data_IF_184490241214
#
_entry.id   IF_184490241214
#
_cell.length_a   1.000
_cell.length_b   1.000
_cell.length_c   1.000
_cell.angle_alpha   90.00
_cell.angle_beta   90.00
_cell.angle_gamma   90.00
#
_symmetry.space_group_name_H-M   'P 1'
#
loop_
_entity.id
_entity.type
_entity.pdbx_description
1 polymer ?
#
# COMPACT_ATOMS: atom_id res chain seq x y z
N UNK A 1 19.10 17.30 -29.35
CA UNK A 1 18.97 16.99 -28.15
C UNK A 1 18.37 15.32 -28.27
N UNK A 2 19.05 14.69 -27.57
CA UNK A 2 19.05 13.70 -26.88
C UNK A 2 17.29 13.53 -26.15
N UNK A 3 16.51 12.59 -26.90
CA UNK A 3 15.19 12.28 -26.50
C UNK A 3 15.20 11.96 -24.92
N UNK A 4 13.96 12.00 -24.50
CA UNK A 4 13.90 12.31 -23.03
C UNK A 4 13.50 10.57 -22.49
N UNK A 5 14.35 10.31 -21.39
CA UNK A 5 13.94 8.73 -20.94
C UNK A 5 12.69 8.47 -20.63
N UNK A 6 11.70 7.46 -20.84
CA UNK A 6 11.04 7.52 -20.36
C UNK A 6 10.58 5.85 -19.77
N UNK A 7 9.80 5.86 -18.59
CA UNK A 7 9.46 4.50 -18.04
C UNK A 7 7.94 4.65 -17.59
N UNK A 8 7.66 3.74 -18.10
CA UNK A 8 6.09 3.56 -17.73
C UNK A 8 5.66 2.34 -16.46
N UNK A 9 5.20 2.64 -15.41
CA UNK A 9 4.88 1.83 -14.39
C UNK A 9 3.27 1.52 -13.92
N UNK A 10 3.28 0.35 -13.58
CA UNK A 10 1.87 -0.51 -13.64
C UNK A 10 1.20 -1.21 -12.60
N UNK A 11 0.39 -1.03 -12.26
CA UNK A 11 -0.14 -1.42 -11.07
C UNK A 11 -1.69 -2.18 -11.66
N UNK A 12 -1.90 -3.22 -11.01
CA UNK A 12 -3.16 -4.23 -11.53
C UNK A 12 -3.37 -5.33 -11.03
N UNK A 13 -4.53 -6.02 -10.93
CA UNK A 13 -4.68 -7.51 -10.51
C UNK A 13 -5.01 -7.58 -9.04
N UNK A 14 -5.33 -6.65 -8.59
CA UNK A 14 -5.24 -6.80 -6.79
C UNK A 14 -6.78 -5.73 -6.36
N UNK A 15 -6.06 -4.01 -6.44
CA UNK A 15 -7.42 -3.16 -6.79
C UNK A 15 -6.89 -1.85 -7.24
N UNK A 16 -7.49 -0.34 -7.55
CA UNK A 16 -7.01 0.07 -8.11
C UNK A 16 -6.12 0.24 -8.74
N UNK A 17 -6.24 -0.37 -10.15
CA UNK A 17 -5.63 -0.27 -11.15
C UNK A 17 -5.50 1.10 -11.33
N UNK A 18 -3.86 1.17 -11.81
CA UNK A 18 -3.51 2.24 -12.53
C UNK A 18 -2.21 2.38 -13.14
N UNK A 19 -1.84 2.61 -14.38
CA UNK A 19 -0.55 3.52 -14.82
C UNK A 19 0.16 4.85 -14.54
N UNK A 20 1.47 5.08 -15.01
CA UNK A 20 2.25 6.60 -15.12
C UNK A 20 3.50 6.33 -15.27
N UNK A 21 3.44 7.16 -16.65
CA UNK A 21 4.36 7.73 -17.16
C UNK A 21 5.64 8.72 -16.63
N UNK A 22 6.94 8.02 -16.49
CA UNK A 22 7.95 9.50 -16.08
C UNK A 22 8.25 9.75 -17.42
N UNK A 23 9.16 11.26 -17.64
CA UNK A 23 10.11 11.17 -18.47
C UNK A 23 11.62 12.38 -17.97
N UNK A 24 12.80 11.74 -17.47
CA UNK A 24 13.87 11.88 -17.16
C UNK A 24 13.53 12.55 -15.52
N UNK A 25 12.83 11.22 -15.12
CA UNK A 25 12.91 11.49 -13.61
C UNK A 25 11.32 12.61 -12.75
N UNK A 26 10.82 12.91 -14.07
CA UNK A 26 9.78 14.20 -14.01
C UNK A 26 8.19 13.15 -13.73
N UNK A 27 7.57 12.39 -12.86
CA UNK A 27 5.97 12.28 -13.43
C UNK A 27 5.29 13.06 -14.58
N UNK A 28 5.01 12.42 -15.77
CA UNK A 28 4.02 13.30 -17.10
C UNK A 28 2.85 12.89 -16.56
N UNK A 29 2.42 11.81 -16.32
CA UNK A 29 0.80 11.76 -16.15
C UNK A 29 0.64 10.24 -15.42
N UNK A 30 -0.47 10.01 -14.60
CA UNK A 30 -0.40 8.95 -13.84
C UNK A 30 -2.20 8.80 -13.52
N UNK A 31 -2.69 7.90 -13.85
CA UNK A 31 -4.24 7.84 -13.89
C UNK A 31 -4.74 6.34 -13.43
N UNK A 32 -5.55 6.14 -12.65
CA UNK A 32 -6.27 5.07 -12.11
C UNK A 32 -7.38 4.55 -13.43
N UNK A 33 -7.25 3.45 -13.32
CA UNK A 33 -8.13 2.59 -14.87
C UNK A 33 -9.37 3.17 -14.77
N UNK A 34 -10.25 3.36 -13.32
CA UNK A 34 -11.58 3.60 -12.98
C UNK A 34 -12.16 4.53 -12.80
N UNK A 35 -10.72 5.96 -13.34
CA UNK A 35 -11.24 6.98 -13.91
C UNK A 35 -11.73 7.18 -15.93
N UNK A 36 -11.45 6.22 -16.24
CA UNK A 36 -12.30 5.92 -17.82
C UNK A 36 -13.18 5.03 -17.31
N UNK A 37 -13.13 3.39 -16.61
CA UNK A 37 -14.21 2.51 -16.59
C UNK A 37 -15.77 2.68 -16.02
N UNK A 38 -15.43 3.92 -15.44
CA UNK A 38 -16.40 4.23 -13.87
C UNK A 38 -16.64 3.05 -12.95
N UNK A 39 -15.64 1.70 -13.01
CA UNK A 39 -15.93 0.60 -11.91
C UNK A 39 -14.90 0.91 -11.06
N UNK A 40 -15.73 1.77 -9.88
CA UNK A 40 -14.74 2.03 -8.36
C UNK A 40 -13.65 0.72 -8.35
N UNK A 41 -12.98 0.68 -7.83
CA UNK A 41 -11.67 -0.10 -7.45
C UNK A 41 -11.76 -1.09 -8.20
N UNK A 42 -11.40 -0.69 -9.85
CA UNK A 42 -11.09 -1.94 -11.20
C UNK A 42 -9.83 -2.40 -10.96
N UNK A 43 -9.78 -3.41 -10.84
CA UNK A 43 -8.33 -4.51 -11.18
C UNK A 43 -8.03 -4.93 -11.80
N UNK A 44 -8.56 -4.75 -13.28
CA UNK A 44 -8.15 -5.69 -14.57
C UNK A 44 -7.22 -4.77 -15.14
N UNK A 45 -6.62 -5.08 -15.78
CA UNK A 45 -5.16 -4.45 -16.48
C UNK A 45 -5.43 -3.56 -16.82
N UNK A 46 -4.55 -2.36 -16.63
CA UNK A 46 -5.20 -0.16 -17.14
C UNK A 46 -4.80 -0.05 -18.32
N UNK A 47 -5.54 -1.10 -19.45
CA UNK A 47 -5.48 -0.33 -20.78
C UNK A 47 -5.61 1.10 -21.13
N UNK A 48 -6.82 1.70 -20.40
CA UNK A 48 -7.25 2.65 -21.00
C UNK A 48 -5.64 3.64 -20.02
N UNK A 49 -5.84 3.71 -18.97
CA UNK A 49 -4.69 4.54 -17.93
C UNK A 49 -3.29 4.15 -18.71
N UNK A 50 -2.85 3.16 -19.57
CA UNK A 50 -1.57 3.13 -19.98
C UNK A 50 -1.74 4.01 -21.06
N UNK A 51 -2.46 4.13 -22.15
CA UNK A 51 -3.00 4.48 -23.34
C UNK A 51 -3.01 5.99 -23.17
N UNK A 52 -3.55 6.34 -21.71
CA UNK A 52 -3.86 8.06 -21.32
C UNK A 52 -2.58 8.54 -21.14
N UNK A 53 -1.55 7.73 -20.35
CA UNK A 53 -0.24 8.40 -19.66
C UNK A 53 0.50 8.47 -21.33
N UNK A 54 0.75 7.11 -22.45
CA UNK A 54 1.29 7.35 -23.52
C UNK A 54 0.85 8.41 -24.78
N UNK A 55 -0.26 9.07 -24.07
CA UNK A 55 -0.68 10.18 -25.10
C UNK A 55 0.00 11.36 -24.53
N UNK A 56 -0.29 11.45 -23.40
CA UNK A 56 0.12 12.26 -22.49
C UNK A 56 2.18 12.90 -22.85
N UNK A 57 2.93 11.69 -22.88
CA UNK A 57 4.04 11.26 -23.48
C UNK A 57 4.51 12.49 -24.47
N UNK A 58 5.58 12.85 -24.42
CA UNK A 58 6.51 13.56 -25.81
C UNK A 58 6.70 12.37 -27.21
N UNK A 59 7.08 11.52 -26.20
CA UNK A 59 6.73 10.18 -27.51
C UNK A 59 6.41 9.00 -27.28
N UNK A 60 6.15 7.26 -28.19
CA UNK A 60 5.91 6.48 -27.43
C UNK A 60 7.21 5.24 -26.86
N UNK A 61 8.35 5.53 -27.74
CA UNK A 61 9.51 4.89 -27.19
C UNK A 61 9.48 4.85 -25.73
N UNK A 62 9.54 3.37 -24.91
CA UNK A 62 10.43 3.65 -23.62
C UNK A 62 11.13 2.58 -23.52
N UNK A 63 12.11 3.12 -22.31
CA UNK A 63 13.30 2.49 -22.28
C UNK A 63 13.31 1.67 -20.75
N UNK A 64 12.11 1.27 -20.48
CA UNK A 64 11.40 0.54 -19.28
C UNK A 64 10.90 0.72 -19.07
N UNK A 65 10.09 -0.22 -18.48
CA UNK A 65 8.82 -1.01 -18.00
C UNK A 65 8.38 -1.41 -16.64
N UNK A 66 7.69 -1.05 -15.40
CA UNK A 66 7.69 -2.13 -14.43
C UNK A 66 6.01 -2.54 -13.85
N UNK A 67 6.33 -3.37 -13.30
CA UNK A 67 5.42 -4.04 -12.41
C UNK A 67 5.73 -3.72 -11.04
N UNK A 68 4.38 -3.06 -10.17
CA UNK A 68 4.82 -2.56 -8.65
C UNK A 68 4.72 -3.81 -7.76
N UNK A 69 5.27 -5.01 -8.10
CA UNK A 69 5.30 -6.13 -7.21
C UNK A 69 5.80 -6.93 -7.67
N UNK A 70 6.83 -8.21 -7.48
CA UNK A 70 7.38 -8.95 -7.76
C UNK A 70 5.92 -10.55 -7.52
N UNK A 71 5.72 -11.07 -8.61
CA UNK A 71 3.96 -11.41 -8.78
C UNK A 71 4.71 -13.32 -7.95
N UNK A 72 6.06 -13.82 -8.10
CA UNK A 72 6.76 -14.80 -7.49
C UNK A 72 6.66 -15.23 -6.41
N UNK A 73 7.10 -14.09 -5.60
CA UNK A 73 7.61 -14.01 -3.99
C UNK A 73 5.97 -13.94 -3.13
N UNK A 74 5.05 -13.60 -3.97
CA UNK A 74 3.70 -13.23 -3.40
C UNK A 74 3.05 -14.64 -2.81
N UNK A 75 2.94 -15.51 -4.67
CA UNK A 75 2.77 -16.95 -4.91
C UNK A 75 3.42 -17.73 -3.74
N UNK A 76 4.88 -17.43 -3.86
CA UNK A 76 5.46 -17.98 -2.40
C UNK A 76 4.94 -18.03 -1.22
N UNK A 77 4.52 -16.79 -0.26
CA UNK A 77 4.01 -16.34 0.67
C UNK A 77 2.68 -17.20 0.35
N UNK A 78 2.05 -17.02 -0.60
CA UNK A 78 0.55 -17.38 -0.38
C UNK A 78 0.61 -19.40 -0.23
N UNK A 79 1.85 -19.87 -0.93
CA UNK A 79 1.46 -21.17 -0.84
C UNK A 79 1.90 -22.11 0.74
N UNK A 80 3.06 -20.65 1.03
CA UNK A 80 3.75 -21.33 1.94
C UNK A 80 2.67 -21.06 3.45
N UNK A 81 1.55 -19.59 3.38
CA UNK A 81 1.21 -19.76 4.59
C UNK A 81 0.05 -20.66 4.46
N UNK A 82 -0.59 -21.29 3.11
CA UNK A 82 -1.64 -22.52 2.74
C UNK A 82 -1.14 -23.78 3.32
N UNK A 83 0.11 -24.10 2.78
CA UNK A 83 0.89 -25.18 3.85
C UNK A 83 1.13 -25.68 5.55
N UNK A 84 1.42 -24.33 5.84
CA UNK A 84 1.90 -24.31 6.68
C UNK A 84 -0.01 -24.14 7.79
N UNK A 85 -0.87 -24.01 7.14
CA UNK A 85 -2.52 -23.78 7.66
C UNK A 85 -2.97 -25.39 7.27
N UNK A 86 -2.57 -26.49 6.65
CA UNK A 86 -3.22 -27.67 6.70
C UNK A 86 -4.21 -28.28 7.49
N UNK A 87 -5.27 -28.97 7.07
CA UNK A 87 -6.06 -28.84 5.63
C UNK A 87 -6.90 -27.66 5.72
N UNK A 88 -7.04 -26.83 6.77
CA UNK A 88 -7.35 -25.79 6.55
C UNK A 88 -6.74 -24.61 5.41
N UNK A 89 -5.47 -23.92 5.68
CA UNK A 89 -5.67 -23.19 4.28
C UNK A 89 -5.27 -23.65 3.04
N UNK A 90 -6.16 -24.92 2.60
CA UNK A 90 -6.70 -25.30 1.09
C UNK A 90 -7.57 -24.28 0.17
N UNK A 91 -8.83 -23.80 1.52
CA UNK A 91 -9.81 -23.40 0.93
C UNK A 91 -9.39 -21.87 0.49
N UNK A 92 -8.32 -20.87 1.13
CA UNK A 92 -8.29 -19.84 0.79
C UNK A 92 -7.43 -19.82 -0.67
N UNK A 93 -6.05 -20.46 -0.27
CA UNK A 93 -5.57 -21.38 -1.59
C UNK A 93 -5.98 -21.36 -2.47
N UNK A 94 -7.20 -22.06 -3.09
CA UNK A 94 -8.12 -22.21 -4.61
C UNK A 94 -9.14 -20.93 -4.34
N UNK A 95 -8.79 -20.02 -3.91
CA UNK A 95 -9.54 -18.69 -4.10
C UNK A 95 -8.33 -17.74 -4.19
N UNK A 96 -7.14 -17.45 -3.64
CA UNK A 96 -6.24 -16.76 -4.26
C UNK A 96 -6.07 -17.26 -5.70
N UNK A 97 -5.66 -18.74 -6.39
CA UNK A 97 -5.93 -18.99 -7.64
C UNK A 97 -5.29 -17.85 -8.70
N UNK A 98 -7.08 -17.70 -8.86
CA UNK A 98 -7.47 -17.45 -9.93
C UNK A 98 -6.38 -15.78 -10.57
N UNK A 99 -6.19 -15.01 -9.53
CA UNK A 99 -5.94 -13.97 -9.01
C UNK A 99 -4.30 -13.85 -9.51
N UNK A 100 -3.68 -15.12 -8.92
CA UNK A 100 -2.54 -15.44 -8.94
C UNK A 100 -2.04 -15.71 -10.13
N UNK A 101 -2.55 -16.33 -11.01
CA UNK A 101 -2.82 -16.72 -12.19
C UNK A 101 -2.21 -15.18 -12.92
N UNK A 102 -3.58 -14.78 -12.96
CA UNK A 102 -3.29 -13.24 -13.96
C UNK A 102 -1.97 -12.56 -13.81
N UNK A 103 -1.59 -12.35 -12.51
CA UNK A 103 -0.23 -12.05 -12.09
C UNK A 103 0.99 -12.59 -12.61
N UNK A 104 0.88 -13.79 -12.43
CA UNK A 104 1.83 -14.79 -13.32
C UNK A 104 2.69 -14.67 -14.53
N UNK A 105 1.23 -14.05 -15.58
CA UNK A 105 0.88 -14.13 -16.82
C UNK A 105 1.31 -12.38 -17.27
N UNK A 106 1.71 -11.33 -15.75
CA UNK A 106 1.50 -10.13 -16.16
C UNK A 106 2.43 -9.67 -17.12
N UNK A 107 3.69 -10.20 -17.57
CA UNK A 107 4.66 -10.08 -18.78
C UNK A 107 3.90 -10.10 -20.13
N UNK A 108 3.24 -11.21 -20.34
CA UNK A 108 2.70 -11.21 -21.57
C UNK A 108 1.60 -10.09 -21.56
N UNK A 109 0.86 -10.15 -21.01
CA UNK A 109 -0.26 -8.55 -20.83
C UNK A 109 -0.01 -7.62 -21.05
N UNK A 110 1.67 -7.44 -20.39
CA UNK A 110 2.40 -5.87 -20.79
C UNK A 110 2.67 -5.90 -22.22
N UNK A 111 3.75 -7.25 -22.63
CA UNK A 111 3.92 -7.31 -24.26
C UNK A 111 2.90 -7.02 -24.66
N UNK A 112 1.58 -7.89 -24.86
CA UNK A 112 0.63 -7.32 -25.97
C UNK A 112 0.04 -6.10 -26.15
N UNK A 113 -0.27 -5.48 -24.47
CA UNK A 113 -0.43 -4.15 -24.61
C UNK A 113 0.13 -3.15 -24.93
N UNK A 114 1.88 -3.29 -25.45
CA UNK A 114 2.75 -2.55 -26.01
C UNK A 114 2.33 -2.49 -27.50
N UNK A 115 2.25 -4.05 -27.88
CA UNK A 115 1.96 -4.22 -29.09
C UNK A 115 0.81 -3.13 -29.77
N UNK A 116 -0.38 -3.45 -28.98
CA UNK A 116 -1.25 -3.16 -29.46
C UNK A 116 -1.09 -1.52 -29.84
N UNK A 117 -0.55 -1.14 -28.82
CA UNK A 117 -0.62 0.59 -28.57
C UNK A 117 0.57 1.08 -29.05
N UNK A 118 1.09 -0.15 -30.19
CA UNK A 118 2.30 0.32 -31.48
C UNK A 118 3.41 0.84 -30.80
N UNK A 119 3.56 0.82 -29.13
CA UNK A 119 5.12 1.39 -28.55
C UNK A 119 6.19 0.45 -29.28
N UNK A 120 7.40 1.07 -29.95
CA UNK A 120 8.63 0.34 -30.22
C UNK A 120 9.22 -0.13 -29.46
N UNK A 121 9.84 -1.01 -29.91
CA UNK A 121 11.14 -2.03 -29.31
C UNK A 121 10.22 -3.09 -28.33
N UNK A 122 11.23 -3.39 -27.62
CA UNK A 122 11.17 -4.15 -26.66
C UNK A 122 11.57 -4.23 -25.59
N UNK A 123 10.83 -2.72 -24.38
CA UNK A 123 11.43 -2.34 -23.45
C UNK A 123 11.97 -3.15 -22.67
N UNK A 124 12.73 -3.89 -21.58
CA UNK A 124 13.03 -4.63 -19.97
C UNK A 124 11.51 -3.89 -19.07
N UNK A 125 11.66 -5.14 -18.24
CA UNK A 125 10.61 -5.36 -17.65
C UNK A 125 11.31 -5.76 -16.35
N UNK A 126 10.60 -4.07 -15.10
CA UNK A 126 11.24 -4.68 -13.88
C UNK A 126 9.80 -5.09 -12.86
N UNK A 127 10.51 -5.34 -11.63
CA UNK A 127 9.67 -6.17 -10.65
C UNK A 127 10.33 -5.60 -9.25
N UNK A 128 10.51 -4.24 -8.83
CA UNK A 128 10.09 -3.88 -8.01
C UNK A 128 9.29 -4.48 -6.43
N UNK A 129 10.16 -4.39 -5.62
CA UNK A 129 9.26 -5.09 -4.09
C UNK A 129 8.03 -3.92 -3.75
N UNK A 130 6.96 -4.67 -3.87
CA UNK A 130 5.25 -4.00 -3.62
C UNK A 130 5.97 -2.79 -2.40
N UNK A 131 6.45 -3.23 -1.08
CA UNK A 131 6.86 -2.11 -0.35
C UNK A 131 8.18 -1.25 -1.08
N UNK A 132 8.83 -1.55 -1.82
CA UNK A 132 9.55 -0.87 -2.50
C UNK A 132 9.19 0.28 -3.21
N UNK A 133 8.12 -0.21 -4.14
CA UNK A 133 7.22 0.76 -5.14
C UNK A 133 6.55 1.87 -4.14
N UNK A 134 5.67 1.54 -3.35
CA UNK A 134 5.36 2.19 -2.50
C UNK A 134 6.53 3.55 -1.30
N UNK A 135 7.92 2.86 -1.51
CA UNK A 135 8.73 3.86 -1.15
C UNK A 135 9.01 4.88 -1.85
N UNK A 136 9.43 4.50 -3.15
CA UNK A 136 9.62 5.13 -4.62
C UNK A 136 8.87 6.25 -4.42
N UNK A 137 7.32 5.89 -4.76
CA UNK A 137 6.43 6.34 -5.03
C UNK A 137 6.17 7.96 -4.05
N UNK A 138 6.78 7.43 -2.80
CA UNK A 138 6.85 8.85 -1.47
C UNK A 138 7.95 9.65 -1.64
N UNK A 139 9.19 8.63 -1.99
CA UNK A 139 10.45 9.32 -1.53
C UNK A 139 11.05 10.21 -3.12
N UNK A 140 11.05 9.48 -4.48
CA UNK A 140 11.53 9.94 -5.36
C UNK A 140 10.90 11.76 -5.87
N UNK A 141 9.09 11.34 -5.45
CA UNK A 141 8.81 13.18 -6.07
C UNK A 141 8.65 13.91 -4.84
N UNK A 142 9.34 13.64 -3.79
CA UNK A 142 9.35 14.54 -2.79
C UNK A 142 10.51 15.39 -2.53
N UNK A 143 9.96 16.56 -1.94
CA UNK A 143 10.88 18.23 -2.33
C UNK A 143 12.96 17.49 -1.35
N UNK A 144 12.41 16.42 -0.75
CA UNK A 144 13.48 16.47 0.26
C UNK A 144 14.79 15.35 -0.71
N UNK A 145 15.93 16.44 -0.70
CA UNK A 145 17.06 15.42 -1.44
C UNK A 145 17.29 13.85 -0.19
N UNK A 146 17.59 13.95 1.66
CA UNK A 146 17.19 13.29 2.50
C UNK A 146 16.04 12.59 3.29
N UNK A 147 15.76 11.86 3.06
CA UNK A 147 14.48 11.22 4.08
C UNK A 147 14.44 9.87 4.72
N UNK A 148 14.17 9.77 5.87
CA UNK A 148 13.59 8.66 6.34
C UNK A 148 11.95 8.36 5.73
N UNK A 149 12.04 7.03 5.43
CA UNK A 149 11.15 6.42 4.78
C UNK A 149 10.23 5.61 5.08
N UNK A 150 8.91 5.56 5.24
CA UNK A 150 7.90 4.74 6.19
C UNK A 150 7.10 4.28 5.21
N UNK A 151 6.90 2.67 4.91
CA UNK A 151 5.64 2.32 4.19
C UNK A 151 4.70 1.50 4.86
N UNK A 152 3.09 1.62 5.18
CA UNK A 152 2.44 0.99 5.97
C UNK A 152 1.16 0.91 5.39
N UNK A 153 0.95 -0.60 5.21
CA UNK A 153 0.19 -0.97 4.07
C UNK A 153 -1.05 -2.37 4.63
N UNK A 154 -1.04 -3.29 4.10
CA UNK A 154 -1.87 -4.48 4.31
C UNK A 154 -0.91 -5.60 3.98
N UNK A 155 -0.79 -5.91 3.02
CA UNK A 155 0.35 -7.14 2.75
C UNK A 155 0.75 -6.49 1.52
N UNK A 156 2.45 -6.56 1.07
CA UNK A 156 2.62 -6.87 -0.29
C UNK A 156 3.03 -8.10 -0.40
N UNK A 157 4.40 -8.81 -0.62
CA UNK A 157 4.77 -10.15 -0.61
C UNK A 157 4.66 -10.72 0.50
N UNK A 158 6.04 -10.43 1.52
CA UNK A 158 6.14 -10.94 2.80
C UNK A 158 5.53 -9.45 3.79
N UNK A 159 6.13 -8.31 3.51
CA UNK A 159 6.60 -7.15 4.05
C UNK A 159 4.70 -6.09 4.23
N UNK A 160 4.38 -5.87 5.33
CA UNK A 160 3.36 -5.49 5.66
C UNK A 160 3.58 -4.25 6.42
N UNK A 161 4.56 -3.49 6.90
CA UNK A 161 5.04 -2.20 7.18
C UNK A 161 6.91 -2.34 6.55
N UNK A 162 7.53 -1.19 6.33
CA UNK A 162 9.03 -1.58 6.36
C UNK A 162 9.18 0.19 6.50
N UNK A 163 10.52 0.70 6.63
CA UNK A 163 11.21 1.79 7.07
C UNK A 163 12.06 1.57 6.69
N UNK A 164 13.15 2.51 6.16
CA UNK A 164 14.40 2.83 5.38
C UNK A 164 14.74 4.57 5.22
N UNK A 165 15.59 4.28 4.38
CA UNK A 165 16.38 5.85 4.05
C UNK A 165 16.18 6.25 2.45
N UNK A 166 16.03 7.21 2.13
CA UNK A 166 16.04 7.92 0.72
C UNK A 166 17.26 8.86 0.97
N UNK A 167 18.35 8.61 -0.33
CA UNK A 167 19.60 9.42 -0.14
C UNK A 167 20.04 9.83 -1.53
N UNK A 168 19.52 11.23 -2.25
CA UNK A 168 19.53 11.21 -3.59
C UNK A 168 18.63 10.50 -4.43
N UNK A 169 19.46 9.80 -5.22
CA UNK A 169 18.72 8.57 -6.17
C UNK A 169 18.79 7.03 -5.59
N UNK A 170 19.56 7.14 -4.18
CA UNK A 170 19.36 5.75 -3.60
C UNK A 170 18.19 5.72 -2.68
N UNK A 171 17.38 4.81 -2.50
CA UNK A 171 16.33 4.26 -1.82
C UNK A 171 16.62 2.55 -0.87
N UNK A 172 17.04 2.72 0.18
CA UNK A 172 17.09 1.43 0.77
C UNK A 172 16.04 1.62 1.94
N UNK A 173 15.74 0.33 2.10
CA UNK A 173 14.98 -0.41 3.22
C UNK A 173 15.51 -1.15 4.23
N UNK A 174 15.11 -0.91 5.49
CA UNK A 174 16.60 -0.95 6.46
C UNK A 174 15.60 -2.44 7.54
N UNK A 175 14.24 -2.36 7.37
CA UNK A 175 13.70 -3.23 8.56
C UNK A 175 12.14 -3.23 7.99
N UNK A 176 12.08 -5.07 8.36
CA UNK A 176 10.41 -5.20 7.98
C UNK A 176 9.73 -5.70 9.11
N UNK A 177 8.43 -5.44 9.42
CA UNK A 177 7.17 -6.11 9.92
C UNK A 177 6.21 -6.92 8.87
N UNK A 178 6.45 -8.23 8.78
CA UNK A 178 6.13 -9.39 7.76
C UNK A 178 4.99 -9.78 8.33
N UNK A 179 4.33 -10.39 6.91
CA UNK A 179 2.73 -11.25 7.51
C UNK A 179 2.85 -12.33 8.26
N UNK A 180 2.06 -12.80 9.45
CA UNK A 180 1.13 -12.49 9.06
C UNK A 180 0.40 -11.16 10.17
N UNK A 181 2.00 -10.50 10.66
CA UNK A 181 1.37 -9.33 11.16
C UNK A 181 1.35 -7.94 10.73
N UNK A 182 0.63 -7.41 10.71
CA UNK A 182 -0.58 -6.01 9.95
C UNK A 182 -1.11 -4.75 10.86
N UNK A 183 -0.61 -3.77 10.30
CA UNK A 183 -1.57 -3.03 11.17
C UNK A 183 -2.96 -2.59 10.07
N UNK A 184 -2.74 -2.94 8.34
CA UNK A 184 -3.43 -2.32 7.91
C UNK A 184 -4.57 -3.59 8.06
N UNK A 185 -3.95 -5.16 8.09
CA UNK A 185 -5.10 -6.14 8.25
C UNK A 185 -5.58 -6.19 9.33
N UNK A 186 -4.75 -5.25 10.49
CA UNK A 186 -5.70 -5.02 11.79
C UNK A 186 -6.85 -3.91 12.24
N UNK A 187 -6.27 -3.42 11.06
CA UNK A 187 -7.44 -2.22 10.53
C UNK A 187 -8.96 -2.31 9.88
N UNK A 188 -8.51 -3.40 8.71
CA UNK A 188 -9.37 -4.45 7.72
C UNK A 188 -10.16 -5.52 8.97
N UNK A 189 -9.61 -5.83 9.89
CA UNK A 189 -10.30 -6.83 10.18
C UNK A 189 -11.39 -5.91 11.15
N UNK A 190 -11.09 -4.71 11.52
CA UNK A 190 -12.46 -4.19 12.24
C UNK A 190 -13.38 -3.50 11.76
N UNK A 191 -12.63 -3.00 10.17
CA UNK A 191 -13.61 -2.59 9.09
C UNK A 191 -14.64 -3.43 8.39
N UNK A 192 -14.03 -4.49 8.87
CA UNK A 192 -15.24 -5.81 8.16
C UNK A 192 -16.20 -6.63 9.60
N UNK A 193 -15.60 -6.47 10.79
CA UNK A 193 -16.44 -6.53 12.20
C UNK A 193 -17.39 -6.18 12.29
N UNK A 194 -17.20 -4.13 11.80
CA UNK A 194 -18.05 -3.23 11.41
C UNK A 194 -18.98 -3.11 9.94
N UNK A 195 -19.03 -4.24 9.65
CA UNK A 195 -19.60 -4.71 8.49
C UNK A 195 -19.73 -3.80 7.38
N UNK A 196 -18.24 -2.81 7.01
CA UNK A 196 -17.69 -2.18 6.11
C UNK A 196 -17.00 -3.29 5.14
N UNK A 197 -17.13 -3.39 3.92
CA UNK A 197 -16.43 -3.89 2.69
C UNK A 197 -14.64 -3.60 3.26
N UNK A 198 -13.75 -4.78 2.98
CA UNK A 198 -12.63 -4.67 2.93
C UNK A 198 -12.10 -4.21 1.98
N UNK A 199 -10.70 -3.41 1.88
CA UNK A 199 -9.66 -2.44 0.91
C UNK A 199 -11.03 -1.32 0.25
N UNK A 200 -12.06 -1.25 0.48
CA UNK A 200 -12.81 0.10 0.11
C UNK A 200 -13.80 0.91 1.38
N UNK A 201 -13.88 0.44 3.08
CA UNK A 201 -14.40 0.45 3.86
C UNK A 201 -13.41 1.03 4.70
N UNK A 202 -12.56 0.90 5.32
CA UNK A 202 -11.60 1.59 5.89
C UNK A 202 -11.49 3.18 6.09
N UNK A 203 -12.01 3.84 5.08
CA UNK A 203 -12.29 5.00 5.63
C UNK A 203 -13.47 5.60 5.86
N UNK A 204 -14.47 4.48 5.79
CA UNK A 204 -15.82 4.66 6.54
C UNK A 204 -15.85 3.75 8.05
N UNK A 205 -15.08 3.16 8.25
CA UNK A 205 -14.42 3.02 9.70
C UNK A 205 -13.93 4.44 10.58
N UNK A 206 -13.18 4.56 9.68
CA UNK A 206 -12.43 6.00 10.25
C UNK A 206 -13.29 7.00 10.49
N UNK A 207 -14.09 7.55 9.18
CA UNK A 207 -15.03 8.25 9.41
C UNK A 207 -16.76 8.48 10.39
N UNK A 208 -16.23 7.13 11.00
CA UNK A 208 -17.36 6.77 12.12
C UNK A 208 -16.57 6.82 13.98
N UNK A 209 -15.23 6.82 13.37
CA UNK A 209 -14.62 6.97 15.15
C UNK A 209 -15.20 8.18 15.78
N UNK A 210 -15.07 9.40 15.17
CA UNK A 210 -15.48 10.44 16.31
C UNK A 210 -16.84 10.40 17.10
N UNK A 211 -17.52 9.47 16.33
CA UNK A 211 -19.08 9.53 17.07
C UNK A 211 -18.83 8.38 18.24
N UNK A 212 -17.50 7.69 18.66
CA UNK A 212 -17.92 6.71 19.18
C UNK A 212 -16.87 7.35 20.78
N UNK A 213 -17.02 6.51 21.18
CA UNK A 213 -15.40 6.61 22.76
C UNK A 213 -15.07 5.09 23.05
N UNK A 214 -13.90 5.68 23.49
CA UNK A 214 -12.67 4.40 23.55
C UNK A 214 -12.59 3.79 24.01
N UNK A 215 -13.69 3.13 24.32
CA UNK A 215 -14.17 1.49 25.28
C UNK A 215 -13.48 0.37 25.07
N UNK A 216 -12.87 0.30 24.10
CA UNK A 216 -12.17 -1.05 23.62
C UNK A 216 -11.26 -0.71 23.36
N UNK A 217 -10.11 0.28 23.78
CA UNK A 217 -8.47 0.40 23.50
C UNK A 217 -7.78 -1.10 24.31
N UNK A 218 -8.64 -1.18 25.83
CA UNK A 218 -7.66 -1.46 26.31
C UNK A 218 -7.99 -3.34 26.11
N UNK A 219 -9.43 -3.84 25.65
CA UNK A 219 -9.49 -5.27 25.12
C UNK A 219 -8.61 -5.02 24.11
N UNK A 220 -8.58 -4.69 23.04
CA UNK A 220 -7.35 -4.63 21.74
C UNK A 220 -6.41 -4.96 22.23
N UNK A 221 -5.54 -3.89 23.28
CA UNK A 221 -4.00 -4.14 23.68
C UNK A 221 -3.96 -5.35 24.47
N UNK A 222 -4.40 -6.23 25.42
CA UNK A 222 -4.62 -7.00 25.98
C UNK A 222 -4.84 -8.30 25.37
N UNK A 223 -6.15 -8.44 24.04
CA UNK A 223 -6.42 -9.34 23.52
C UNK A 223 -5.59 -9.87 22.14
N UNK A 224 -5.87 -8.79 21.38
CA UNK A 224 -5.57 -8.67 19.98
C UNK A 224 -4.38 -8.25 19.25
N UNK A 225 -3.47 -7.23 20.12
CA UNK A 225 -2.26 -6.85 20.04
C UNK A 225 -1.65 -6.74 20.53
N UNK A 226 -0.27 -7.15 20.78
CA UNK A 226 0.91 -6.45 21.62
C UNK A 226 1.75 -5.66 20.65
N UNK A 227 1.62 -4.28 21.74
CA UNK A 227 2.19 -3.12 20.49
C UNK A 227 3.85 -3.25 21.61
N UNK A 228 4.72 -3.34 20.98
CA UNK A 228 6.05 -2.98 21.13
C UNK A 228 6.50 -1.45 21.46
N UNK A 229 7.27 -1.07 22.11
CA UNK A 229 7.93 0.06 22.48
C UNK A 229 8.51 1.20 21.35
N UNK A 230 9.18 0.25 20.20
CA UNK A 230 9.50 0.42 18.86
C UNK A 230 7.90 0.75 17.88
N UNK A 231 7.14 0.45 18.56
CA UNK A 231 5.77 0.31 17.24
C UNK A 231 5.52 -0.91 16.40
N UNK A 232 6.54 -2.10 16.69
CA UNK A 232 6.12 -3.29 15.87
C UNK A 232 4.97 -4.16 16.92
N UNK A 233 4.37 -4.71 15.84
CA UNK A 233 2.93 -5.16 16.65
C UNK A 233 3.38 -6.68 16.47
N UNK A 234 2.34 -7.64 17.45
CA UNK A 234 2.24 -9.11 17.43
C UNK A 234 0.61 -9.01 17.23
N UNK A 235 0.45 -9.85 16.48
CA UNK A 235 -1.32 -10.14 16.35
C UNK A 235 -1.41 -11.17 17.08
N UNK A 236 -2.91 -11.25 17.95
CA UNK A 236 -2.84 -12.76 18.80
C UNK A 236 -3.74 -13.34 17.39
N UNK A 237 -3.33 -14.24 16.48
CA UNK A 237 -3.87 -14.97 15.31
C UNK A 237 -4.58 -15.82 15.26
N UNK A 238 -5.39 -16.62 16.60
CA UNK A 238 -6.22 -17.48 16.54
C UNK A 238 -7.61 -16.46 17.11
N UNK A 239 -7.64 -15.02 16.89
CA UNK A 239 -8.96 -14.05 16.67
C UNK A 239 -9.20 -13.79 15.18
N UNK A 240 -8.18 -13.72 14.34
CA UNK A 240 -8.10 -13.56 12.85
C UNK A 240 -8.64 -14.83 12.01
N UNK A 241 -9.60 -15.16 11.29
CA UNK A 241 -9.98 -15.69 9.77
C UNK A 241 -9.35 -15.63 8.97
N UNK A 242 -8.66 -14.63 8.69
CA UNK A 242 -7.63 -14.30 6.90
C UNK A 242 -6.47 -15.59 6.81
N UNK A 243 -6.15 -15.78 7.85
CA UNK A 243 -4.91 -16.67 7.74
C UNK A 243 -5.44 -18.24 6.98
N UNK A 244 -6.43 -18.55 7.60
CA UNK A 244 -6.48 -20.15 6.96
C UNK A 244 -8.11 -19.77 7.19
N UNK A 245 -9.04 -18.67 6.15
CA UNK A 245 -10.23 -18.84 5.90
C UNK A 245 -10.61 -17.52 4.94
N UNK A 246 -11.63 -17.55 4.70
CA UNK A 246 -12.17 -15.94 3.64
C UNK A 246 -13.02 -14.93 4.46
N UNK A 247 -12.95 -15.20 5.83
CA UNK A 247 -13.46 -13.99 6.73
C UNK A 247 -12.04 -13.10 7.64
N UNK A 248 -12.58 -12.14 7.73
CA UNK A 248 -12.03 -11.38 8.72
C UNK A 248 -11.24 -11.77 10.04
N UNK A 249 -12.63 -12.11 10.57
CA UNK A 249 -12.54 -12.42 12.27
C UNK A 249 -13.27 -13.53 12.48
N UNK A 250 -13.04 -14.28 13.73
CA UNK A 250 -14.25 -15.68 13.71
C UNK A 250 -14.61 -15.15 15.41
N UNK A 251 -15.22 -16.66 15.83
CA UNK A 251 -15.77 -16.41 17.00
C UNK A 251 -15.39 -15.82 18.04
N UNK A 252 -13.88 -15.89 18.05
CA UNK A 252 -13.20 -15.46 19.93
C UNK A 252 -12.81 -14.17 19.93
N UNK A 253 -12.71 -13.85 18.30
CA UNK A 253 -12.85 -11.99 18.32
C UNK A 253 -14.19 -11.35 18.17
N UNK A 254 -15.49 -12.12 18.17
CA UNK A 254 -17.10 -11.68 18.52
C UNK A 254 -17.23 -11.61 19.82
N UNK A 255 -16.22 -12.86 20.84
CA UNK A 255 -16.75 -12.71 21.87
C UNK A 255 -16.03 -11.91 22.87
N UNK A 256 -15.29 -11.00 22.05
CA UNK A 256 -13.97 -9.56 22.78
C UNK A 256 -14.91 -8.42 22.85
N UNK A 257 -16.07 -8.38 21.89
CA UNK A 257 -16.09 -7.41 21.20
C UNK A 257 -17.84 -7.34 21.08
N UNK A 258 -18.61 -7.92 22.26
CA UNK A 258 -19.80 -7.91 22.14
C UNK A 258 -20.82 -8.47 21.44
N UNK A 259 -20.38 -9.26 20.98
CA UNK A 259 -21.22 -10.36 19.19
C UNK A 259 -20.79 -10.22 18.54
N UNK A 260 -21.62 -10.88 17.54
CA UNK A 260 -20.81 -11.43 16.28
C UNK A 260 -20.59 -9.90 15.63
N UNK A 261 -19.83 -9.86 14.07
CA UNK A 261 -19.70 -9.13 13.00
C UNK A 261 -21.41 -8.40 12.45
N UNK A 262 -21.10 -7.16 12.72
CA UNK A 262 -22.50 -6.52 12.31
C UNK A 262 -22.44 -6.88 10.53
N UNK A 263 -23.67 -7.10 9.95
CA UNK A 263 -24.31 -7.59 8.24
C UNK A 263 -24.05 -5.94 8.09
N UNK A 264 -24.04 -5.93 6.77
CA UNK A 264 -23.57 -4.63 5.95
C UNK A 264 -24.91 -3.53 5.95
N UNK A 265 -26.05 -4.02 5.48
CA UNK A 265 -27.22 -3.81 6.10
C UNK A 265 -27.73 -3.36 7.40
N UNK A 266 -27.21 -4.18 8.44
CA UNK A 266 -27.67 -3.49 9.60
C UNK A 266 -27.58 -2.23 9.98
N UNK A 267 -28.29 -2.00 11.35
CA UNK A 267 -28.09 -0.29 11.88
C UNK A 267 -26.41 -0.39 12.43
N UNK A 268 -25.95 0.51 12.30
CA UNK A 268 -24.34 1.28 12.79
C UNK A 268 -25.57 1.10 14.20
N UNK A 269 -24.74 0.84 15.46
CA UNK A 269 -25.18 0.93 16.83
C UNK A 269 -24.20 1.75 17.54
N UNK A 270 -24.04 1.96 18.58
CA UNK A 270 -23.16 2.55 19.46
C UNK A 270 -21.41 1.68 19.74
N UNK A 271 -22.03 0.00 19.73
CA UNK A 271 -20.72 -0.43 19.84
C UNK A 271 -19.89 -0.28 18.72
N UNK A 272 -20.60 -0.09 17.32
CA UNK A 272 -19.55 0.17 16.06
C UNK A 272 -18.88 1.01 16.01
N UNK A 273 -19.27 2.48 16.82
CA UNK A 273 -18.86 3.56 16.64
C UNK A 273 -17.78 3.52 17.75
N UNK A 274 -17.77 2.67 18.94
CA UNK A 274 -17.13 2.77 20.16
C UNK A 274 -15.95 1.68 19.52
N UNK A 275 -16.28 0.77 18.54
CA UNK A 275 -15.11 0.32 18.01
C UNK A 275 -14.22 1.14 16.92
N UNK A 276 -14.68 1.45 16.38
CA UNK A 276 -13.89 2.51 14.91
C UNK A 276 -12.96 3.21 16.08
N UNK A 277 -13.54 3.80 16.72
CA UNK A 277 -12.72 5.42 17.94
C UNK A 277 -11.66 4.18 17.94
N UNK A 278 -12.09 2.85 18.81
CA UNK A 278 -11.18 2.42 19.70
C UNK A 278 -9.70 1.89 18.88
N UNK A 279 -10.24 1.14 17.91
CA UNK A 279 -9.26 0.74 16.56
C UNK A 279 -8.64 1.87 16.05
N UNK A 280 -9.38 3.19 15.60
CA UNK A 280 -8.36 4.35 15.46
C UNK A 280 -7.41 5.12 16.04
N UNK A 281 -7.93 5.12 17.97
CA UNK A 281 -6.92 5.13 18.79
C UNK A 281 -5.58 4.72 18.84
N UNK A 282 -6.08 3.03 18.56
CA UNK A 282 -4.51 2.02 18.63
C UNK A 282 -3.70 2.41 17.44
N UNK A 283 -4.71 2.45 16.01
CA UNK A 283 -3.43 2.69 15.24
C UNK A 283 -2.69 3.82 15.06
N UNK A 284 -3.35 4.88 15.27
CA UNK A 284 -2.88 6.03 15.76
C UNK A 284 -1.42 6.32 16.73
N UNK A 285 -2.03 5.43 18.00
CA UNK A 285 -0.95 5.05 18.24
C UNK A 285 0.45 4.25 17.96
N UNK A 286 0.17 3.19 17.00
CA UNK A 286 0.93 2.28 16.27
C UNK A 286 2.04 3.50 15.77
N UNK A 287 1.38 3.98 14.89
CA UNK A 287 2.34 4.99 13.76
C UNK A 287 2.90 6.05 14.90
N UNK A 288 2.65 6.57 15.38
CA UNK A 288 3.13 7.38 16.32
C UNK A 288 4.55 6.64 16.82
N UNK A 289 4.71 5.37 17.54
CA UNK A 289 5.54 4.59 18.35
C UNK A 289 6.51 4.34 16.48
N UNK A 290 6.01 3.97 16.02
CA UNK A 290 6.71 3.34 14.38
C UNK A 290 7.70 4.72 14.00
N UNK A 291 6.94 6.03 13.73
CA UNK A 291 7.95 6.99 13.65
C UNK A 291 9.06 7.81 14.75
N UNK A 292 8.51 7.55 15.71
CA UNK A 292 9.78 7.81 17.31
C UNK A 292 10.90 7.17 17.25
N UNK A 293 10.68 5.65 16.90
CA UNK A 293 11.42 4.89 16.63
C UNK A 293 12.17 5.27 15.01
N UNK A 294 11.43 5.20 14.16
CA UNK A 294 12.47 5.60 12.69
C UNK A 294 12.76 6.66 13.15
N UNK A 295 12.49 7.81 13.39
CA UNK A 295 13.00 9.21 14.03
C UNK A 295 14.63 8.82 14.59
N UNK A 296 14.45 7.98 15.74
CA UNK A 296 15.50 7.82 17.04
C UNK A 296 16.81 6.94 15.75
N UNK A 297 16.00 6.02 14.65
CA UNK A 297 17.52 4.91 14.32
C UNK A 297 17.88 5.59 12.83
N UNK A 298 16.90 6.74 12.09
CA UNK A 298 18.27 7.57 11.27
C UNK A 298 18.11 8.37 11.64
N UNK A 299 18.58 9.14 12.79
CA UNK A 299 18.49 10.70 13.06
C UNK A 299 18.03 12.09 12.07
N UNK A 300 17.00 11.24 10.52
CA UNK A 300 16.60 12.22 9.99
C UNK A 300 15.21 13.09 10.12
N UNK A 301 15.55 13.99 9.83
CA UNK A 301 14.39 15.14 10.51
C UNK A 301 12.83 15.01 9.43
N UNK A 302 13.20 14.67 7.87
CA UNK A 302 11.92 14.21 6.82
C UNK A 302 11.79 13.30 7.32
N UNK A 303 10.76 12.70 6.74
CA UNK A 303 9.88 11.55 6.80
C UNK A 303 8.85 11.35 5.33
N UNK A 304 8.80 10.52 4.36
CA UNK A 304 8.14 10.16 3.23
C UNK A 304 7.34 9.09 3.86
N UNK A 305 5.77 9.26 3.31
CA UNK A 305 4.88 8.14 4.10
C UNK A 305 4.25 7.24 2.95
N UNK A 306 3.59 6.33 2.61
CA UNK A 306 3.01 5.37 1.28
C UNK A 306 2.46 3.93 2.10
N UNK A 307 1.68 3.80 1.49
CA UNK A 307 1.33 2.30 1.72
C UNK A 307 -0.56 2.88 2.28
N UNK A 308 -1.35 1.40 2.31
CA UNK A 308 -2.62 1.83 2.41
C UNK A 308 -3.46 2.59 3.65
N UNK A 309 -2.38 2.14 4.77
CA UNK A 309 -2.85 2.78 6.11
C UNK A 309 -1.93 4.73 6.03
N UNK A 310 -0.86 4.99 5.17
CA UNK A 310 -0.79 6.09 5.33
C UNK A 310 -1.99 7.11 4.74
N UNK A 311 -3.43 6.86 4.02
CA UNK A 311 -4.35 6.84 3.86
C UNK A 311 -5.60 7.57 5.32
N UNK A 312 -5.11 7.03 6.18
CA UNK A 312 -4.96 7.29 7.52
C UNK A 312 -5.18 9.02 8.00
N UNK A 313 -5.93 9.53 7.58
CA UNK A 313 -6.04 11.35 7.52
C UNK A 313 -5.48 11.48 9.18
N UNK A 314 -6.28 10.68 10.15
CA UNK A 314 -6.55 11.13 11.41
C UNK A 314 -5.24 10.77 11.78
N UNK A 315 -4.38 9.44 11.87
CA UNK A 315 -3.12 9.00 12.23
C UNK A 315 -1.78 10.44 11.54
N UNK A 316 -1.94 10.66 10.09
CA UNK A 316 -0.88 11.47 9.46
C UNK A 316 -1.41 13.08 10.58
N UNK A 317 -2.43 13.57 10.61
CA UNK A 317 -2.97 14.41 11.48
C UNK A 317 -2.34 14.68 13.20
N UNK A 318 -2.23 13.45 13.37
CA UNK A 318 -1.51 13.13 14.98
C UNK A 318 -0.39 13.08 14.80
N UNK A 319 0.75 12.48 13.84
CA UNK A 319 1.92 12.40 13.38
C UNK A 319 2.45 13.81 13.50
N UNK A 320 1.90 14.95 12.52
CA UNK A 320 1.78 16.27 12.16
C UNK A 320 2.05 16.86 13.49
N UNK A 321 1.05 16.89 13.97
CA UNK A 321 1.03 17.52 16.15
C UNK A 321 2.05 17.27 16.89
N UNK A 322 2.64 15.62 16.61
CA UNK A 322 3.49 15.39 17.54
C UNK A 322 4.83 16.23 17.02
N UNK A 323 5.11 16.47 16.04
CA UNK A 323 6.27 17.19 15.70
C UNK A 323 7.61 16.34 15.88
N UNK A 324 7.45 14.73 15.40
CA UNK A 324 8.28 13.86 15.39
C UNK A 324 9.55 14.28 14.48
N UNK A 325 8.89 14.35 13.44
CA UNK A 325 9.40 15.32 12.47
C UNK A 325 9.17 16.52 11.74
N UNK A 326 10.23 16.70 11.11
CA UNK A 326 10.50 18.57 10.99
C UNK A 326 9.37 19.10 10.04
N UNK A 327 9.43 17.67 9.08
CA UNK A 327 8.71 18.20 7.67
C UNK A 327 7.98 16.51 6.98
N UNK A 328 6.67 16.28 6.87
CA UNK A 328 6.52 15.48 6.19
C UNK A 328 5.92 15.27 4.88
N UNK A 329 6.04 14.39 3.73
CA UNK A 329 5.54 14.24 2.71
C UNK A 329 4.77 12.72 2.77
N UNK A 330 3.83 12.84 2.23
CA UNK A 330 2.93 12.04 2.51
C UNK A 330 2.36 11.93 0.76
N UNK A 331 2.43 10.74 0.17
CA UNK A 331 2.10 10.36 -1.21
C UNK A 331 0.82 10.47 -1.17
N UNK A 332 -0.13 11.55 -1.92
CA UNK A 332 -1.33 11.46 -2.54
C UNK A 332 -2.41 10.38 -2.97
N UNK A 333 -1.62 9.28 -3.14
CA UNK A 333 -1.96 7.92 -4.15
C UNK A 333 -1.42 6.90 -2.85
N UNK A 334 -1.42 7.04 -1.85
CA UNK A 334 -0.24 6.37 -1.05
C UNK A 334 -0.89 4.82 -0.90
N UNK A 335 -2.15 4.45 -1.62
CA UNK A 335 -2.29 2.98 -1.29
C UNK A 335 -1.68 2.68 -3.16
N UNK A 336 -2.20 1.33 -3.36
CA UNK A 336 -1.57 0.45 -4.04
C UNK A 336 -1.70 1.04 -5.63
N UNK A 337 -2.85 1.88 -5.83
CA UNK A 337 -2.41 3.12 -7.28
C UNK A 337 -1.34 3.64 -7.56
N UNK A 338 -0.64 4.27 -6.03
CA UNK A 338 0.63 4.46 -6.40
C UNK A 338 1.29 3.69 -6.62
N UNK A 339 1.89 2.53 -6.48
CA UNK A 339 2.42 1.49 -6.92
C UNK A 339 3.02 1.60 -8.08
N UNK A 340 2.10 2.09 -8.95
CA UNK A 340 2.90 2.74 -10.23
C UNK A 340 3.44 3.70 -10.46
N UNK A 341 2.96 4.82 -9.71
CA UNK A 341 4.26 6.21 -10.10
C UNK A 341 5.49 5.22 -9.26
N UNK A 342 5.69 4.42 -7.97
CA UNK A 342 6.87 4.19 -7.81
C UNK A 342 8.06 3.06 -8.68
N UNK A 343 6.95 2.16 -8.76
CA UNK A 343 7.43 1.10 -10.32
C UNK A 343 8.00 1.93 -10.94
N UNK A 344 7.66 2.72 -12.28
CA UNK A 344 8.21 3.68 -12.84
C UNK A 344 9.74 4.26 -11.93
N UNK A 345 9.54 5.41 -11.09
CA UNK A 345 10.68 5.82 -10.69
C UNK A 345 11.67 5.12 -10.51
N UNK A 346 11.29 3.92 -9.70
CA UNK A 346 12.40 2.85 -9.26
C UNK A 346 12.84 2.25 -10.90
N UNK A 347 12.20 2.26 -11.14
CA UNK A 347 12.72 1.53 -12.86
C UNK A 347 13.85 2.71 -13.27
N UNK A 348 13.74 3.91 -13.52
CA UNK A 348 14.59 4.89 -13.62
C UNK A 348 15.59 5.08 -12.81
N UNK A 349 15.11 5.40 -11.04
CA UNK A 349 16.53 5.73 -10.52
C UNK A 349 17.38 4.55 -10.43
N UNK A 350 16.50 3.61 -9.90
CA UNK A 350 17.47 1.97 -9.80
C UNK A 350 17.59 1.00 -11.24
N UNK A 351 16.80 0.95 -11.87
CA UNK A 351 16.74 -0.08 -13.00
C UNK A 351 17.93 0.56 -13.58
N UNK A 352 17.46 2.00 -14.08
CA UNK A 352 18.15 2.55 -15.37
C UNK A 352 19.28 3.35 -14.90
N UNK A 353 19.51 3.29 -13.42
CA UNK A 353 20.87 4.00 -12.51
C UNK A 353 21.21 5.42 -12.86
N UNK A 354 19.75 6.45 -12.97
CA UNK A 354 19.65 7.72 -13.27
C UNK A 354 19.49 8.46 -12.02
N UNK A 355 20.49 9.54 -12.33
CA UNK A 355 20.55 10.77 -10.92
C UNK A 355 18.58 10.81 -10.87
N UNK A 356 19.03 11.77 -9.38
CA UNK A 356 17.67 12.20 -9.31
C UNK A 356 17.62 13.97 -8.98
N UNK A 357 16.75 14.60 -9.51
CA UNK A 357 16.56 16.17 -9.95
C UNK A 357 15.69 16.79 -8.85
N UNK A 358 15.74 17.16 -7.31
CA UNK A 358 15.24 17.02 -6.58
C UNK A 358 14.61 18.27 -6.67
N UNK A 359 13.06 18.53 -7.38
CA UNK A 359 12.46 19.81 -7.38
C UNK A 359 11.87 20.79 -6.26
N UNK A 360 11.95 21.54 -5.58
CA UNK A 360 11.76 22.18 -4.65
C UNK A 360 10.10 22.66 -4.79
N UNK A 361 9.31 22.65 -4.11
CA UNK A 361 7.95 22.84 -3.90
C UNK A 361 7.41 22.14 -4.91
N UNK A 362 7.67 21.11 -5.77
CA UNK A 362 7.04 20.34 -6.22
C UNK A 362 5.50 20.12 -5.46
N UNK A 363 4.33 20.02 -5.61
CA UNK A 363 3.08 19.52 -5.73
C UNK A 363 2.23 18.77 -6.88
N UNK A 364 1.85 17.86 -6.15
CA UNK A 364 1.22 16.49 -6.60
C UNK A 364 -0.23 16.85 -6.43
N UNK A 365 -0.40 18.20 -6.18
CA UNK A 365 -1.92 18.07 -6.08
C UNK A 365 -2.80 19.17 -7.41
N UNK A 366 -2.04 19.84 -8.27
CA UNK A 366 -1.70 20.39 -9.15
C UNK A 366 -1.42 19.61 -10.52
N UNK A 367 -1.57 18.35 -10.43
CA UNK A 367 -1.16 17.79 -12.03
C UNK A 367 -2.66 17.30 -12.28
#
# INVERSE_FOLDING_TARGET
>A
MTRPIRTLGISCHYHDAAACIVEDGIIVAAAQEERFTRKKHDEAFPWRAIRYCLDEASGLELDAVAFYEKPILKLHRILETSLSRAPRGLVPFVHAVPAMMSKLFIESEVREALEKLRVPGEPPLFYPEHHASHAASAFYPSPFERAAVLTLDGVGEWSTSTWGVGDGASLTLQAALEFPHSIGLLYSAFTYFCGFKVNSGEYKLMGLAPYGEPTFVKAIREHIVDLKEDGSIQLALDHFGYIDGLVMTNDKFASRFGGPARKPDDRITRREMDLARSIQDVTTEIVLRIARHVRKETGLKQLTMAGGVSLNCVANGALERARIFDDLWIQPAAGDAGGAIGAALAAYHEGLSKPRNVTPGLSLIHI
#
